data_IF_425168077033
#
_entry.id   IF_425168077033
#
_cell.length_a   1.000
_cell.length_b   1.000
_cell.length_c   1.000
_cell.angle_alpha   90.00
_cell.angle_beta   90.00
_cell.angle_gamma   90.00
#
_symmetry.space_group_name_H-M   'P 1'
#
loop_
_entity.id
_entity.type
_entity.pdbx_description
1 polymer ?
#
# COMPACT_ATOMS: atom_id res chain seq x y z
N UNK A 1 6.77 14.18 -10.27
CA UNK A 1 5.12 14.55 -9.61
C UNK A 1 4.70 13.61 -11.28
N UNK A 2 3.21 12.86 -10.75
CA UNK A 2 2.73 12.97 -11.83
C UNK A 2 1.67 14.20 -12.63
N UNK A 3 2.00 14.31 -13.41
CA UNK A 3 0.94 15.28 -14.28
C UNK A 3 -0.53 15.23 -14.02
N UNK A 4 -0.76 14.16 -13.69
CA UNK A 4 -2.20 13.50 -13.84
C UNK A 4 -3.08 13.63 -12.57
N UNK A 5 -2.40 14.38 -11.64
CA UNK A 5 -2.79 14.75 -10.29
C UNK A 5 -2.95 13.27 -9.39
N UNK A 6 -2.00 12.63 -9.84
CA UNK A 6 -1.84 11.31 -8.63
C UNK A 6 -1.34 11.93 -7.54
N UNK A 7 -1.92 10.98 -6.31
CA UNK A 7 -1.45 10.84 -5.24
C UNK A 7 -0.86 9.99 -4.77
N UNK A 8 0.29 9.96 -4.10
CA UNK A 8 1.15 8.70 -3.32
C UNK A 8 1.02 9.51 -1.85
N UNK A 9 0.76 8.83 -0.87
CA UNK A 9 0.42 9.07 0.73
C UNK A 9 1.14 7.96 1.63
N UNK A 10 2.44 8.21 2.42
CA UNK A 10 3.00 7.04 3.11
C UNK A 10 2.65 7.51 4.33
N UNK A 11 2.44 7.18 5.40
CA UNK A 11 1.95 6.51 6.92
C UNK A 11 2.75 5.68 7.28
N UNK A 12 3.73 5.85 8.25
CA UNK A 12 3.97 4.74 8.88
C UNK A 12 4.51 5.37 10.37
N UNK A 13 4.15 4.24 11.51
CA UNK A 13 4.18 4.72 12.77
C UNK A 13 4.25 3.03 13.51
N UNK A 14 5.01 3.79 14.46
CA UNK A 14 5.85 2.54 15.70
C UNK A 14 4.04 2.41 16.33
N UNK A 15 3.89 1.40 17.25
CA UNK A 15 2.88 1.55 17.98
C UNK A 15 2.98 0.23 19.73
N UNK A 16 2.93 0.97 20.55
CA UNK A 16 3.27 0.29 21.78
C UNK A 16 2.82 -1.22 21.51
N UNK A 17 1.90 -1.87 21.32
CA UNK A 17 1.47 -3.46 21.25
C UNK A 17 1.33 -3.65 19.60
N UNK A 18 1.29 -4.64 19.16
CA UNK A 18 0.80 -5.26 17.98
C UNK A 18 -0.39 -5.24 18.13
N UNK A 19 -0.82 -4.72 16.97
CA UNK A 19 -2.39 -4.60 16.74
C UNK A 19 -2.66 -6.24 15.78
N UNK A 20 -3.71 -6.48 16.68
CA UNK A 20 -4.28 -7.88 16.39
C UNK A 20 -5.22 -8.21 14.93
N UNK A 21 -4.85 -8.80 13.98
CA UNK A 21 -4.01 -10.53 14.41
C UNK A 21 -2.09 -10.35 14.26
N UNK A 22 -2.27 -9.07 13.72
CA UNK A 22 -0.59 -8.56 13.13
C UNK A 22 0.25 -8.77 14.45
N UNK A 23 1.58 -9.53 14.18
CA UNK A 23 2.59 -10.54 15.54
C UNK A 23 3.18 -8.61 15.69
N UNK A 24 3.62 -7.58 14.94
CA UNK A 24 4.57 -6.84 14.42
C UNK A 24 4.11 -5.35 15.30
N UNK A 25 4.69 -4.50 15.36
CA UNK A 25 4.07 -2.77 16.03
C UNK A 25 4.50 -2.18 15.51
N UNK A 26 4.73 -2.07 13.95
CA UNK A 26 4.14 -1.25 12.79
C UNK A 26 2.89 -1.49 12.29
N UNK A 27 2.57 0.17 12.53
CA UNK A 27 0.77 0.30 11.41
C UNK A 27 1.15 1.22 10.80
N UNK A 28 0.86 0.96 9.73
CA UNK A 28 1.20 1.76 8.25
C UNK A 28 -0.59 1.73 7.49
N UNK A 29 0.21 2.69 6.43
CA UNK A 29 -1.05 3.20 5.49
C UNK A 29 -0.28 3.40 4.26
N UNK A 30 -0.21 3.06 3.15
CA UNK A 30 0.54 3.33 1.83
C UNK A 30 -0.78 3.32 0.72
N UNK A 31 -0.88 4.57 0.32
CA UNK A 31 -2.05 4.58 -0.90
C UNK A 31 -1.31 5.24 -1.81
N UNK A 32 -1.93 4.96 -3.11
CA UNK A 32 -1.76 5.61 -4.71
C UNK A 32 -2.78 5.83 -4.98
N UNK A 33 -3.64 6.63 -5.44
CA UNK A 33 -4.17 7.46 -6.01
C UNK A 33 -4.27 8.26 -7.39
N UNK A 34 -5.17 7.26 -8.35
CA UNK A 34 -5.24 7.87 -9.63
C UNK A 34 -6.58 8.11 -10.32
N UNK A 35 -6.37 9.29 -10.84
CA UNK A 35 -8.26 9.28 -12.00
C UNK A 35 -9.00 9.07 -10.52
N UNK A 36 -8.85 9.67 -9.34
CA UNK A 36 -9.57 9.48 -8.16
C UNK A 36 -9.89 8.27 -7.43
N UNK A 37 -9.27 7.68 -8.10
CA UNK A 37 -9.50 5.61 -7.51
C UNK A 37 -8.08 5.82 -6.50
N UNK A 38 -8.44 4.57 -5.69
CA UNK A 38 -7.52 3.88 -4.79
C UNK A 38 -7.09 3.03 -5.55
N UNK A 39 -5.88 2.98 -6.68
CA UNK A 39 -4.93 2.19 -7.35
C UNK A 39 -4.56 0.66 -6.64
N UNK A 40 -3.76 1.75 -5.75
CA UNK A 40 -2.63 0.54 -4.30
C UNK A 40 -3.27 1.31 -3.16
N UNK A 41 -3.11 0.10 -2.52
CA UNK A 41 -3.04 0.30 -1.16
C UNK A 41 -2.56 -1.06 -0.35
N UNK A 42 -1.78 -0.18 0.64
CA UNK A 42 -1.35 -1.03 1.94
C UNK A 42 -1.32 -0.65 3.18
N UNK A 43 -2.10 -1.60 3.95
CA UNK A 43 -2.40 -0.90 5.26
C UNK A 43 -2.48 -2.65 5.91
N UNK A 44 -2.64 -2.09 7.65
CA UNK A 44 -3.34 -3.06 8.79
C UNK A 44 -4.14 -2.81 9.13
N UNK A 45 -4.78 -3.20 9.93
CA UNK A 45 -5.79 -2.84 10.77
C UNK A 45 -6.26 -3.60 11.61
N UNK A 46 -6.68 -3.27 12.78
CA UNK A 46 -7.10 -4.40 14.16
C UNK A 46 -8.42 -5.48 13.78
N UNK A 47 -8.21 -6.34 13.31
CA UNK A 47 -8.84 -7.49 13.32
C UNK A 47 -8.58 -7.99 11.25
N UNK A 48 -8.22 -7.22 10.65
CA UNK A 48 -7.61 -7.73 9.45
C UNK A 48 -6.34 -8.17 9.42
N UNK A 49 -5.34 -7.56 9.64
CA UNK A 49 -4.22 -7.66 9.58
C UNK A 49 -3.59 -6.93 8.94
N UNK A 50 -2.33 -7.33 8.25
CA UNK A 50 -1.92 -6.70 7.30
C UNK A 50 -2.34 -6.99 5.88
N UNK A 51 -2.93 -6.15 4.59
CA UNK A 51 -3.10 -6.69 3.69
C UNK A 51 -3.20 -5.74 2.55
N UNK A 52 -2.92 -5.65 1.34
CA UNK A 52 -2.99 -4.60 0.06
C UNK A 52 -4.10 -5.09 -0.92
N UNK A 53 -4.27 -3.85 -1.56
CA UNK A 53 -5.53 -3.58 -2.04
C UNK A 53 -4.92 -3.03 -3.66
N UNK A 54 -5.76 -3.81 -4.64
CA UNK A 54 -4.58 -4.05 -6.13
C UNK A 54 -5.51 -3.37 -7.12
N UNK A 55 -6.10 -2.56 -7.09
CA UNK A 55 -7.54 -2.10 -8.62
C UNK A 55 -8.63 -2.65 -7.78
N UNK A 56 -9.21 -2.76 -6.66
CA UNK A 56 -10.13 -2.98 -6.48
C UNK A 56 -10.06 -4.47 -5.75
N UNK A 57 -9.14 -5.42 -5.51
CA UNK A 57 -9.04 -6.30 -4.75
C UNK A 57 -8.11 -6.80 -3.73
N UNK A 58 -8.33 -7.16 -2.44
CA UNK A 58 -7.81 -6.99 -1.54
C UNK A 58 -7.20 -8.41 -1.20
N UNK A 59 -6.02 -8.24 -0.96
CA UNK A 59 -5.23 -9.86 -0.27
C UNK A 59 -4.10 -9.36 0.67
N UNK A 60 -3.90 -10.87 1.05
CA UNK A 60 -2.88 -10.70 2.41
C UNK A 60 -2.03 -10.15 2.31
N UNK A 61 -1.08 -9.64 2.66
CA UNK A 61 0.16 -9.15 2.29
C UNK A 61 1.24 -9.54 3.93
N UNK A 62 2.14 -10.00 3.46
CA UNK A 62 3.00 -10.54 4.59
C UNK A 62 4.26 -9.51 4.76
N UNK A 63 3.91 -8.70 5.97
CA UNK A 63 5.08 -7.88 5.99
C UNK A 63 6.59 -8.21 6.64
N UNK A 64 7.19 -8.15 6.21
CA UNK A 64 8.65 -8.66 6.52
C UNK A 64 9.45 -7.23 7.49
N UNK A 65 9.30 -5.83 6.70
CA UNK A 65 9.76 -4.95 6.99
C UNK A 65 9.65 -3.55 6.74
N UNK A 66 9.73 -2.60 7.15
CA UNK A 66 9.30 -1.19 6.51
C UNK A 66 9.98 -1.09 5.18
N UNK A 67 10.78 -1.11 5.56
CA UNK A 67 12.03 -1.21 4.18
C UNK A 67 11.51 -1.90 2.76
N UNK A 68 10.89 -3.16 3.31
CA UNK A 68 10.18 -3.90 2.26
C UNK A 68 9.04 -3.63 2.28
N UNK A 69 8.44 -3.26 2.60
CA UNK A 69 6.68 -2.60 2.72
C UNK A 69 6.67 -1.69 1.48
N UNK A 70 7.79 -0.25 1.59
CA UNK A 70 7.91 0.65 1.02
C UNK A 70 8.23 -0.16 -0.57
N UNK A 71 9.19 -0.93 -0.87
CA UNK A 71 9.57 -1.28 -1.80
C UNK A 71 8.43 -2.14 -2.53
N UNK A 72 7.71 -3.19 -1.59
CA UNK A 72 6.29 -3.50 -2.33
C UNK A 72 5.26 -2.50 -3.01
N UNK A 73 5.19 -1.34 -2.41
CA UNK A 73 4.16 -0.45 -2.60
C UNK A 73 4.52 0.44 -3.62
N UNK A 74 5.86 0.42 -4.15
CA UNK A 74 6.59 1.90 -5.23
C UNK A 74 6.60 0.51 -6.47
N UNK A 75 6.94 -0.81 -6.16
CA UNK A 75 6.83 -1.42 -6.90
C UNK A 75 5.49 -1.61 -8.19
N UNK A 76 4.19 -1.80 -7.06
CA UNK A 76 3.30 -1.93 -7.74
C UNK A 76 2.53 -0.91 -8.43
N UNK A 77 3.28 0.85 -7.78
CA UNK A 77 2.93 1.71 -8.41
C UNK A 77 3.58 1.73 -9.50
N UNK A 78 4.63 1.20 -9.42
CA UNK A 78 5.60 1.08 -11.19
C UNK A 78 4.52 0.33 -11.78
N UNK A 79 4.58 -0.47 -11.53
CA UNK A 79 3.59 -1.32 -12.62
C UNK A 79 2.58 -1.18 -13.14
N UNK A 80 1.63 -0.16 -12.23
CA UNK A 80 0.30 0.26 -13.06
C UNK A 80 1.04 1.29 -13.73
N UNK A 81 1.73 2.42 -13.39
CA UNK A 81 1.84 2.93 -14.51
C UNK A 81 2.69 2.43 -15.62
N UNK A 82 2.94 1.07 -15.78
CA UNK A 82 3.76 1.15 -17.24
C UNK A 82 2.70 0.39 -17.89
N UNK A 83 1.49 -0.04 -17.09
CA UNK A 83 0.68 -0.92 -17.76
C UNK A 83 -0.10 0.06 -18.24
N UNK A 84 -0.48 0.94 -17.49
CA UNK A 84 -1.18 2.05 -18.43
C UNK A 84 -0.82 2.70 -19.39
N UNK A 85 0.65 2.94 -19.66
CA UNK A 85 1.62 3.40 -20.75
C UNK A 85 1.23 2.42 -22.28
N UNK A 86 1.95 0.70 -21.78
CA UNK A 86 1.53 0.21 -22.33
C UNK A 86 0.13 -0.45 -23.32
N UNK A 87 -0.55 -0.35 -22.55
CA UNK A 87 -2.23 -0.32 -23.08
C UNK A 87 -2.67 0.31 -23.66
N UNK A 88 -2.16 1.72 -23.86
CA UNK A 88 -2.56 2.94 -25.00
C UNK A 88 -2.42 2.50 -26.37
#
# INVERSE_FOLDING_TARGET
MDDDGAIIQIVVWQVPRPVAPCLHTVKYRLVYIANNERVVGFDNERGKGDHCHLCGREIPYDFVSIDQLVEDFLAHVERYKNERHHGS
#
